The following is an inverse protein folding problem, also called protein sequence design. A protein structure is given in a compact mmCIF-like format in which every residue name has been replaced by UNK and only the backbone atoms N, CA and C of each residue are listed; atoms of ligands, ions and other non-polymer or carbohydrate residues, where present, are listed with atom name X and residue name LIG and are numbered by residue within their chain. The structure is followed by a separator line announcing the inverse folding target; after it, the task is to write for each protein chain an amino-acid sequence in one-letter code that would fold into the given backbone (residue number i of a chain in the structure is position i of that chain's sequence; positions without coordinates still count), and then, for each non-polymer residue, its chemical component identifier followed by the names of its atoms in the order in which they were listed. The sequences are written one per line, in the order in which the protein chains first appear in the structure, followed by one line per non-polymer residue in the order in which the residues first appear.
data_IF_285501416225
#
_entry.id   IF_285501416225
#
_cell.length_a   1.000
_cell.length_b   1.000
_cell.length_c   1.000
_cell.angle_alpha   90.00
_cell.angle_beta   90.00
_cell.angle_gamma   90.00
#
_symmetry.space_group_name_H-M   'P 1'
#
loop_
_entity.id
_entity.type
_entity.pdbx_description
1 polymer ?
#
# COMPACT_ATOMS: atom_id res chain seq x y z
N UNK A 1 -61.99 42.69 -25.48
CA UNK A 1 -60.48 42.46 -24.70
C UNK A 1 -60.80 41.30 -23.93
N UNK A 2 -60.68 39.48 -24.11
CA UNK A 2 -60.53 38.48 -23.31
C UNK A 2 -59.27 38.23 -22.59
N UNK A 3 -59.58 37.82 -21.64
CA UNK A 3 -58.44 37.63 -20.62
C UNK A 3 -57.31 36.66 -21.27
N UNK A 4 -56.04 37.01 -20.52
CA UNK A 4 -55.15 36.06 -20.54
C UNK A 4 -55.04 34.96 -19.47
N UNK A 5 -54.04 33.89 -19.49
CA UNK A 5 -53.84 32.54 -19.27
C UNK A 5 -53.72 32.46 -17.57
N UNK A 6 -53.86 31.23 -16.92
CA UNK A 6 -53.54 30.96 -15.73
C UNK A 6 -53.13 29.55 -15.83
N UNK A 7 -51.64 29.43 -15.86
CA UNK A 7 -51.34 27.64 -15.21
C UNK A 7 -49.91 27.62 -14.63
N UNK A 8 -49.82 27.24 -13.38
CA UNK A 8 -49.44 27.67 -12.35
C UNK A 8 -48.75 26.16 -12.44
N UNK A 9 -47.30 25.52 -12.25
CA UNK A 9 -46.57 24.24 -11.47
C UNK A 9 -45.07 24.36 -12.10
N UNK A 10 -44.30 24.57 -11.80
CA UNK A 10 -44.14 24.81 -10.16
C UNK A 10 -43.72 23.12 -9.94
N UNK A 11 -42.08 22.64 -10.30
CA UNK A 11 -41.59 21.47 -9.91
C UNK A 11 -39.91 21.63 -10.33
N UNK A 12 -39.27 22.33 -9.30
CA UNK A 12 -37.90 22.08 -9.09
C UNK A 12 -37.46 20.94 -8.98
N UNK A 13 -36.98 19.80 -9.94
CA UNK A 13 -36.18 18.70 -9.58
C UNK A 13 -35.09 18.91 -8.58
N UNK A 14 -35.04 19.09 -7.21
CA UNK A 14 -34.33 19.05 -6.16
C UNK A 14 -33.38 17.77 -6.27
N UNK A 15 -32.35 17.89 -7.45
CA UNK A 15 -31.51 16.72 -7.80
C UNK A 15 -30.61 16.61 -5.97
N UNK A 16 -30.92 15.13 -5.58
CA UNK A 16 -30.68 14.57 -4.56
C UNK A 16 -29.47 14.32 -4.90
N UNK A 17 -28.40 14.64 -4.38
CA UNK A 17 -26.77 14.60 -4.73
C UNK A 17 -26.15 13.42 -3.22
N UNK A 18 -26.59 12.51 -3.64
CA UNK A 18 -25.80 11.26 -3.41
C UNK A 18 -24.40 11.37 -2.77
N UNK A 19 -23.42 12.35 -1.77
CA UNK A 19 -22.62 12.42 -0.75
C UNK A 19 -22.49 10.66 -0.23
N UNK A 20 -21.71 10.39 -1.33
CA UNK A 20 -20.80 8.84 -1.25
C UNK A 20 -19.72 9.66 -0.56
N UNK A 21 -19.47 9.66 0.99
CA UNK A 21 -18.18 9.86 2.00
C UNK A 21 -17.47 9.00 1.59
N UNK A 22 -16.69 9.20 0.64
CA UNK A 22 -15.40 8.55 0.01
C UNK A 22 -14.80 8.71 1.41
N UNK A 23 -14.62 7.68 2.19
CA UNK A 23 -13.47 7.49 2.95
C UNK A 23 -11.94 8.06 2.54
N UNK A 24 -11.47 9.44 2.91
CA UNK A 24 -10.20 9.37 2.11
C UNK A 24 -8.93 8.64 2.43
N UNK A 25 -7.94 8.44 2.44
CA UNK A 25 -6.89 7.58 2.88
C UNK A 25 -6.10 8.54 4.16
N UNK A 26 -6.01 8.44 4.84
CA UNK A 26 -5.52 8.96 5.79
C UNK A 26 -3.80 10.14 4.90
N UNK A 27 -3.82 11.03 4.64
CA UNK A 27 -2.42 11.85 4.14
C UNK A 27 -0.77 11.57 4.65
N UNK A 28 0.10 11.18 3.78
CA UNK A 28 1.55 11.17 4.33
C UNK A 28 2.25 12.53 4.26
N UNK A 29 2.05 13.34 5.60
CA UNK A 29 2.69 14.23 6.13
C UNK A 29 4.31 14.31 6.12
N UNK A 30 4.69 13.21 6.23
CA UNK A 30 6.48 13.04 6.57
C UNK A 30 7.25 12.86 5.22
N UNK A 31 8.32 13.68 4.92
CA UNK A 31 8.84 13.16 4.26
C UNK A 31 9.53 11.39 4.20
N UNK A 32 10.27 11.08 2.63
CA UNK A 32 9.80 9.70 2.38
C UNK A 32 11.42 9.38 3.40
N UNK A 33 11.15 8.18 4.02
CA UNK A 33 12.60 7.25 4.68
C UNK A 33 13.33 6.55 3.60
N UNK A 34 14.55 6.79 3.74
CA UNK A 34 15.54 5.88 2.99
C UNK A 34 15.79 4.67 3.99
N UNK A 35 15.25 3.47 3.24
CA UNK A 35 15.55 2.07 4.34
C UNK A 35 17.51 1.51 3.98
N UNK A 36 17.72 1.46 4.86
CA UNK A 36 18.79 1.38 5.12
C UNK A 36 19.46 -0.16 5.12
N UNK A 37 20.78 -0.60 4.55
CA UNK A 37 20.85 -1.91 3.85
C UNK A 37 21.71 -2.41 4.82
N UNK A 38 21.31 -3.90 5.49
CA UNK A 38 21.58 -4.23 6.39
C UNK A 38 23.44 -4.93 5.60
N UNK A 39 24.18 -5.12 6.89
CA UNK A 39 25.35 -5.77 6.70
C UNK A 39 25.51 -7.17 5.74
N UNK A 40 26.61 -7.23 5.00
CA UNK A 40 27.04 -7.96 4.10
C UNK A 40 25.78 -8.57 2.41
N UNK A 41 24.80 -7.01 2.95
CA UNK A 41 24.17 -7.21 1.37
C UNK A 41 25.05 -6.36 0.62
N UNK A 42 25.15 -7.04 -0.82
CA UNK A 42 25.74 -6.62 -1.92
C UNK A 42 24.67 -5.78 -2.62
N UNK A 43 25.82 -4.69 -2.35
CA UNK A 43 24.82 -3.40 -3.47
C UNK A 43 24.92 -3.23 -5.06
N UNK A 44 25.72 -4.03 -5.63
CA UNK A 44 25.67 -4.30 -7.19
C UNK A 44 24.19 -5.41 -7.30
N UNK A 45 23.61 -5.24 -6.69
CA UNK A 45 22.01 -6.30 -6.71
C UNK A 45 21.32 -4.97 -7.19
N UNK A 46 21.82 -3.59 -6.75
CA UNK A 46 20.87 -2.58 -6.47
C UNK A 46 20.51 -2.41 -8.15
N UNK A 47 19.32 -1.96 -8.48
CA UNK A 47 18.82 -1.71 -9.69
C UNK A 47 18.57 -0.28 -9.96
N UNK A 48 18.26 0.29 -8.36
CA UNK A 48 17.65 1.65 -8.45
C UNK A 48 16.98 1.85 -7.05
N UNK A 49 15.66 2.66 -7.12
CA UNK A 49 15.23 2.70 -5.67
C UNK A 49 13.28 3.04 -6.14
N UNK A 50 12.82 2.52 -4.88
CA UNK A 50 11.34 2.94 -5.46
C UNK A 50 10.55 3.26 -4.03
N UNK A 51 9.14 3.82 -4.09
CA UNK A 51 8.47 4.03 -3.08
C UNK A 51 7.52 3.42 -2.65
N UNK A 52 7.49 3.07 -1.51
CA UNK A 52 6.34 1.78 -0.83
C UNK A 52 5.71 3.08 0.19
N UNK A 53 4.58 3.27 -0.20
CA UNK A 53 3.73 3.65 1.69
C UNK A 53 2.93 2.40 2.43
N UNK A 54 3.28 2.47 3.36
CA UNK A 54 3.34 1.67 4.68
C UNK A 54 2.13 2.22 5.25
N UNK A 55 0.96 1.85 5.86
CA UNK A 55 -0.51 1.99 6.19
C UNK A 55 -0.78 1.33 7.41
N UNK A 56 -1.20 1.56 7.89
CA UNK A 56 -2.25 0.56 9.69
C UNK A 56 -3.45 0.98 9.30
N UNK A 57 -3.82 0.08 9.48
CA UNK A 57 -5.31 -0.41 9.89
C UNK A 57 -5.95 -1.16 11.32
N UNK A 58 -6.81 -0.48 11.94
CA UNK A 58 -7.44 -1.60 13.00
C UNK A 58 -8.68 -2.21 12.63
N UNK A 59 -9.37 -3.41 13.47
CA UNK A 59 -9.98 -3.88 13.11
C UNK A 59 -10.42 -5.24 11.96
N UNK A 60 -11.19 -5.59 11.83
CA UNK A 60 -11.80 -6.74 10.94
C UNK A 60 -12.11 -6.18 9.13
N UNK A 61 -12.14 -7.02 8.55
CA UNK A 61 -11.61 -6.76 6.86
C UNK A 61 -12.75 -6.05 5.84
N UNK A 62 -13.79 -6.06 6.77
CA UNK A 62 -15.15 -5.01 6.27
C UNK A 62 -15.10 -3.95 6.68
N UNK A 63 -14.74 -3.83 8.09
CA UNK A 63 -14.29 -2.50 9.31
C UNK A 63 -13.64 -2.11 9.31
N UNK A 64 -12.60 -2.46 8.52
CA UNK A 64 -10.82 -1.79 8.82
C UNK A 64 -10.87 -0.21 8.80
N UNK A 65 -10.05 0.37 9.39
CA UNK A 65 -10.19 1.79 9.74
C UNK A 65 -8.52 1.82 9.95
N UNK A 66 -7.94 2.68 9.22
CA UNK A 66 -7.05 3.43 8.61
C UNK A 66 -6.74 4.27 10.44
N UNK A 67 -5.65 4.34 10.70
CA UNK A 67 -5.17 4.78 11.96
C UNK A 67 -3.72 5.57 12.00
N UNK A 68 -2.73 6.53 12.01
CA UNK A 68 -1.86 7.29 12.29
C UNK A 68 -1.00 6.43 13.83
N UNK A 69 -0.09 7.05 13.42
CA UNK A 69 0.79 6.51 14.91
C UNK A 69 1.30 5.51 15.30
N UNK A 70 0.84 3.94 14.47
CA UNK A 70 1.70 3.22 14.74
C UNK A 70 2.98 2.76 14.56
N UNK A 71 3.51 2.41 15.49
CA UNK A 71 5.30 2.42 15.41
C UNK A 71 5.95 0.69 14.59
N UNK A 72 6.68 1.29 13.48
CA UNK A 72 6.79 0.16 12.81
C UNK A 72 8.43 -0.28 12.60
N UNK A 73 8.28 -1.40 11.88
CA UNK A 73 9.58 -1.74 11.40
C UNK A 73 9.24 -2.64 10.26
N UNK A 74 10.20 -2.53 9.00
CA UNK A 74 10.18 -2.82 8.03
C UNK A 74 11.34 -3.37 7.71
N UNK A 75 11.62 -4.50 7.88
CA UNK A 75 12.51 -5.85 7.50
C UNK A 75 12.91 -6.47 7.03
N UNK A 76 13.92 -7.21 5.84
CA UNK A 76 14.14 -8.11 5.05
C UNK A 76 15.41 -8.64 5.37
N UNK A 77 16.34 -9.62 4.66
CA UNK A 77 17.62 -10.11 4.83
C UNK A 77 18.47 -8.71 4.20
N UNK A 78 18.18 -7.85 3.06
CA UNK A 78 18.53 -6.78 2.47
C UNK A 78 18.95 -5.60 3.34
N UNK A 79 16.97 -5.00 3.47
CA UNK A 79 17.03 -4.34 4.31
C UNK A 79 16.44 -3.75 5.48
N UNK A 80 16.25 -2.60 6.09
CA UNK A 80 15.93 -2.06 7.33
C UNK A 80 15.36 -1.09 7.61
N UNK A 81 13.99 -0.84 7.92
CA UNK A 81 13.43 0.79 8.04
C UNK A 81 12.88 0.72 9.38
N UNK A 82 12.71 1.72 10.05
CA UNK A 82 12.13 2.15 11.67
C UNK A 82 11.16 3.24 11.17
N UNK A 83 9.71 3.75 11.42
CA UNK A 83 9.39 4.69 10.94
C UNK A 83 7.37 5.10 11.90
N UNK A 84 6.83 5.72 11.42
CA UNK A 84 5.80 5.54 12.12
C UNK A 84 4.20 6.38 11.16
N UNK A 85 3.86 5.28 11.13
CA UNK A 85 2.87 5.18 9.83
C UNK A 85 1.57 6.42 9.67
N UNK A 86 0.81 6.82 8.84
CA UNK A 86 1.20 6.09 7.57
C UNK A 86 2.64 6.93 6.96
N UNK A 87 3.44 6.18 6.54
CA UNK A 87 5.02 6.77 6.18
C UNK A 87 5.25 6.23 4.26
N UNK A 88 5.58 7.00 3.39
CA UNK A 88 6.47 6.29 2.22
C UNK A 88 8.04 6.14 2.52
N UNK A 89 8.37 4.80 2.13
CA UNK A 89 9.28 4.28 2.69
C UNK A 89 10.08 3.94 1.43
N UNK A 90 11.17 4.42 1.20
CA UNK A 90 12.66 4.57 -0.04
C UNK A 90 12.68 3.35 0.02
N UNK A 91 12.34 2.41 -0.68
CA UNK A 91 13.42 0.97 -0.67
C UNK A 91 14.22 0.46 -2.37
N UNK A 92 14.90 -0.17 -2.08
CA UNK A 92 15.86 -0.85 -3.39
C UNK A 92 15.06 -1.35 -4.64
N UNK A 93 15.17 -1.63 -5.72
CA UNK A 93 14.82 -2.27 -6.79
C UNK A 93 16.04 -2.89 -6.73
N UNK A 94 16.14 -4.34 -6.85
CA UNK A 94 16.70 -5.71 -7.52
C UNK A 94 17.10 -6.38 -8.71
N UNK A 95 18.09 -6.27 -9.28
CA UNK A 95 18.56 -6.68 -10.80
C UNK A 95 18.13 -8.23 -10.78
N UNK A 96 17.22 -7.94 -11.84
CA UNK A 96 17.17 -9.45 -12.51
C UNK A 96 17.85 -10.30 -13.71
N UNK A 97 19.43 -11.15 -13.04
CA UNK A 97 20.10 -11.79 -13.40
C UNK A 97 20.32 -13.42 -13.28
N UNK A 98 20.71 -13.92 -14.25
CA UNK A 98 20.49 -15.27 -14.57
C UNK A 98 22.50 -15.74 -13.60
N UNK A 99 23.18 -15.26 -12.99
CA UNK A 99 24.17 -14.80 -12.28
C UNK A 99 23.62 -14.99 -10.52
N UNK A 100 23.16 -14.35 -10.46
CA UNK A 100 22.59 -14.22 -9.39
C UNK A 100 21.34 -15.38 -8.59
N UNK A 101 21.76 -16.17 -7.46
CA UNK A 101 20.83 -17.31 -6.79
C UNK A 101 19.16 -16.41 -7.03
N UNK A 102 18.11 -17.41 -7.08
CA UNK A 102 17.03 -17.60 -7.46
C UNK A 102 17.10 -15.88 -8.54
N UNK A 103 17.65 -15.72 -9.27
CA UNK A 103 17.84 -14.90 -10.19
C UNK A 103 17.68 -13.53 -9.85
N UNK A 104 18.62 -13.26 -8.46
CA UNK A 104 18.64 -11.86 -7.65
C UNK A 104 17.01 -11.58 -6.90
N UNK A 105 16.10 -12.12 -6.82
CA UNK A 105 15.16 -12.33 -6.15
C UNK A 105 15.84 -11.90 -4.33
N UNK A 106 15.09 -10.50 -4.06
CA UNK A 106 14.69 -10.07 -2.34
C UNK A 106 14.43 -11.02 -1.86
N UNK A 107 14.69 -11.13 -0.61
CA UNK A 107 13.92 -12.29 0.51
C UNK A 107 12.51 -11.07 0.99
N UNK A 108 11.37 -11.93 1.17
CA UNK A 108 10.13 -11.16 1.98
C UNK A 108 10.35 -9.92 2.93
N UNK A 109 10.23 -9.21 2.29
CA UNK A 109 9.88 -7.94 3.01
C UNK A 109 8.78 -7.98 4.44
N UNK A 110 9.14 -8.12 6.00
CA UNK A 110 8.60 -8.20 7.13
C UNK A 110 7.77 -6.72 7.19
N UNK A 111 6.84 -5.94 7.50
CA UNK A 111 6.20 -5.04 8.85
C UNK A 111 5.93 -5.68 9.80
N UNK A 112 6.07 -4.50 10.89
CA UNK A 112 6.11 -5.22 12.03
C UNK A 112 5.52 -3.96 12.70
N UNK A 113 4.08 -3.37 13.26
CA UNK A 113 3.83 -2.37 13.77
C UNK A 113 2.97 -2.41 14.78
N UNK A 114 3.25 -1.71 16.02
CA UNK A 114 3.34 -1.69 17.25
C UNK A 114 2.20 -0.60 17.56
N UNK A 115 0.87 -0.83 18.25
CA UNK A 115 0.03 0.37 18.69
C UNK A 115 -0.72 0.22 19.90
N UNK A 116 -1.15 1.13 20.65
CA UNK A 116 -1.98 0.67 22.08
C UNK A 116 -1.55 -0.92 22.80
N UNK A 117 -0.11 -1.14 23.10
CA UNK A 117 0.43 -2.78 23.32
C UNK A 117 -0.22 -3.45 22.69
N UNK A 118 -0.96 -3.69 21.21
CA UNK A 118 -1.35 -4.77 20.57
C UNK A 118 0.20 -4.36 19.05
N UNK A 119 0.18 -5.87 18.57
CA UNK A 119 1.21 -5.72 17.55
C UNK A 119 0.50 -6.62 16.17
N UNK A 120 0.69 -5.58 15.10
CA UNK A 120 0.17 -6.38 13.65
C UNK A 120 1.92 -6.66 13.04
N UNK A 121 1.45 -7.89 11.93
CA UNK A 121 2.63 -8.28 11.35
C UNK A 121 2.16 -8.44 9.84
N UNK A 122 2.63 -8.23 9.03
CA UNK A 122 2.11 -8.54 7.10
C UNK A 122 3.77 -8.72 6.57
N UNK A 123 3.70 -9.42 5.69
CA UNK A 123 4.84 -10.26 4.93
C UNK A 123 4.32 -9.47 3.30
N UNK A 124 5.82 -9.14 2.64
CA UNK A 124 5.26 -8.68 1.15
C UNK A 124 6.40 -9.39 0.54
N UNK A 125 6.03 -10.10 -0.80
CA UNK A 125 7.10 -10.64 -1.55
C UNK A 125 7.13 -9.25 -2.68
N UNK A 126 8.65 -9.44 -3.39
CA UNK A 126 9.02 -8.49 -4.43
C UNK A 126 8.96 -9.36 -5.52
N UNK A 127 8.08 -8.80 -6.47
CA UNK A 127 7.41 -8.92 -7.99
C UNK A 127 8.41 -8.52 -9.23
N UNK A 128 8.43 -8.93 -10.16
CA UNK A 128 9.14 -8.74 -11.59
C UNK A 128 8.27 -7.50 -12.10
N UNK A 129 7.06 -7.77 -11.36
CA UNK A 129 5.72 -6.80 -12.00
C UNK A 129 5.47 -5.69 -11.41
N UNK A 130 4.40 -5.17 -11.72
CA UNK A 130 3.74 -4.16 -11.29
C UNK A 130 2.77 -4.64 -10.63
N UNK A 131 2.58 -6.27 -9.39
CA UNK A 131 1.04 -6.58 -9.04
C UNK A 131 0.75 -6.21 -7.49
N UNK A 132 0.32 -4.90 -7.92
CA UNK A 132 -0.25 -5.10 -6.22
C UNK A 132 -1.05 -6.05 -5.56
N UNK A 133 -0.10 -6.51 -4.80
CA UNK A 133 -0.61 -7.61 -3.77
C UNK A 133 -0.76 -7.03 -2.77
N UNK A 134 -2.07 -6.95 -1.94
CA UNK A 134 -2.78 -6.64 -0.64
C UNK A 134 -2.53 -8.06 -0.34
N UNK A 135 -1.48 -8.63 0.38
CA UNK A 135 -1.02 -9.76 1.10
C UNK A 135 -1.93 -9.57 2.61
N UNK A 136 -3.41 -9.89 3.03
CA UNK A 136 -3.89 -9.90 3.74
C UNK A 136 -3.70 -11.31 4.31
N UNK A 137 -3.07 -11.27 5.09
CA UNK A 137 -2.67 -12.88 6.05
C UNK A 137 -3.42 -12.61 7.37
N UNK A 138 -4.82 -13.69 6.87
CA UNK A 138 -6.04 -13.99 7.13
C UNK A 138 -6.59 -14.92 6.73
N UNK A 139 -7.13 -16.23 6.98
CA UNK A 139 -7.48 -17.40 6.55
C UNK A 139 -9.12 -16.46 5.94
N UNK A 140 -9.09 -16.55 4.45
CA UNK A 140 -10.02 -15.97 3.58
C UNK A 140 -9.63 -15.09 2.43
N UNK A 141 -9.27 -16.11 1.70
CA UNK A 141 -8.69 -15.12 0.39
C UNK A 141 -9.61 -14.53 -0.35
N UNK A 142 -9.61 -12.88 -1.06
CA UNK A 142 -10.18 -12.45 -1.95
C UNK A 142 -9.62 -11.37 -2.25
N UNK A 143 -8.75 -12.02 -4.06
CA UNK A 143 -7.76 -11.25 -4.91
C UNK A 143 -8.52 -10.37 -5.32
N UNK A 144 -7.68 -8.62 -4.98
CA UNK A 144 -8.19 -8.31 -6.16
C UNK A 144 -7.08 -8.09 -6.84
N UNK A 145 -6.07 -8.10 -7.99
CA UNK A 145 -5.93 -8.30 -9.00
C UNK A 145 -6.66 -7.04 -10.50
N UNK A 146 -6.18 -6.09 -10.31
CA UNK A 146 -6.15 -5.29 -11.41
C UNK A 146 -4.55 -5.56 -12.50
N UNK A 147 -4.64 -6.44 -13.00
CA UNK A 147 -3.72 -6.86 -14.09
C UNK A 147 -3.53 -5.69 -15.40
N UNK A 148 -2.18 -5.32 -14.92
CA UNK A 148 -1.97 -4.24 -16.67
C UNK A 148 -0.59 -4.40 -17.37
N UNK A 149 -1.49 -5.76 -18.05
CA UNK A 149 -0.55 -5.98 -19.17
C UNK A 149 0.00 -4.86 -19.88
N UNK A 150 1.23 -4.42 -20.19
CA UNK A 150 1.93 -3.90 -21.07
C UNK A 150 2.95 -3.97 -21.56
N UNK A 151 3.63 -5.11 -22.42
CA UNK A 151 4.78 -5.74 -22.68
C UNK A 151 6.40 -4.15 -22.89
N UNK A 152 6.95 -5.12 -22.07
CA UNK A 152 8.57 -4.70 -22.59
C UNK A 152 9.27 -5.46 -22.19
N UNK A 153 10.19 -6.18 -23.57
CA UNK A 153 11.24 -7.37 -23.14
C UNK A 153 12.06 -6.40 -22.79
N UNK A 154 12.91 -6.55 -21.43
CA UNK A 154 13.77 -5.96 -20.55
C UNK A 154 13.51 -6.73 -19.45
N UNK A 155 14.60 -6.93 -18.75
CA UNK A 155 15.18 -7.36 -17.13
C UNK A 155 14.02 -6.50 -16.48
N UNK A 156 13.30 -7.20 -16.14
CA UNK A 156 12.54 -6.11 -14.96
C UNK A 156 12.62 -6.31 -14.02
N UNK A 157 12.89 -5.80 -13.36
CA UNK A 157 14.00 -5.55 -11.54
C UNK A 157 12.72 -6.07 -10.16
N UNK A 158 13.36 -6.93 -9.34
CA UNK A 158 12.05 -6.72 -8.55
C UNK A 158 12.17 -5.87 -7.71
N UNK A 159 10.72 -5.71 -7.11
CA UNK A 159 10.29 -4.47 -6.48
C UNK A 159 9.41 -4.72 -5.44
N UNK A 160 9.28 -4.64 -4.07
CA UNK A 160 8.31 -4.63 -3.42
C UNK A 160 6.75 -3.92 -3.64
N UNK A 161 5.87 -4.09 -3.41
CA UNK A 161 4.42 -3.74 -3.55
C UNK A 161 4.56 -1.99 -3.26
N UNK A 162 4.10 -1.34 -4.28
CA UNK A 162 3.89 0.39 -4.11
C UNK A 162 3.23 0.26 -2.67
N UNK A 163 2.16 -0.30 -2.29
CA UNK A 163 1.50 -0.17 -0.92
C UNK A 163 1.32 -1.36 0.11
N UNK A 164 2.07 -1.20 1.03
CA UNK A 164 2.13 -2.20 2.45
C UNK A 164 0.92 -1.90 3.32
N UNK A 165 -0.06 -2.93 3.62
CA UNK A 165 -1.55 -3.03 4.72
C UNK A 165 -1.10 -3.46 6.08
N UNK A 166 -1.04 -2.79 6.91
CA UNK A 166 -0.41 -3.98 8.26
C UNK A 166 -1.73 -3.43 9.12
N UNK A 167 -2.75 -4.87 9.68
CA UNK A 167 -3.46 -4.87 10.42
C UNK A 167 -3.25 -5.04 12.09
N UNK A 168 -3.19 -3.93 12.72
CA UNK A 168 -3.21 -4.24 14.74
C UNK A 168 -4.32 -4.51 14.74
N UNK A 169 -4.43 -5.70 15.62
CA UNK A 169 -5.12 -6.35 16.31
C UNK A 169 -5.61 -5.91 17.69
N UNK A 170 -6.56 -5.45 17.96
CA UNK A 170 -6.45 -4.32 19.19
C UNK A 170 -6.56 -3.33 19.86
N UNK A 171 -6.63 -2.64 18.66
CA UNK A 171 -6.32 -1.14 19.02
C UNK A 171 -8.15 -0.52 18.47
N UNK A 172 -8.68 -0.34 20.51
CA UNK A 172 -10.17 0.39 20.13
C UNK A 172 -9.66 1.62 20.17
#
# INVERSE_FOLDING_TARGET
MKWKQRASLGGILASVTLLGACVQPIEVTQAPIKADYKPGFSVDRVAGESAVTVRSFTGVEKERKEFSGAACVLESDEIRASFTTPAEIIVPKFRQRKEFASRGRPTSARVVCKAAGSTGIASFDATDKQVQTATNAGVGGAILTAVVSGAIAGSTSWKYPGIMSVTVQGVE
#
